data_IF_605180685596
#
_entry.id   IF_605180685596
#
_cell.length_a   1.000
_cell.length_b   1.000
_cell.length_c   1.000
_cell.angle_alpha   90.00
_cell.angle_beta   90.00
_cell.angle_gamma   90.00
#
_symmetry.space_group_name_H-M   'P 1'
#
loop_
_entity.id
_entity.type
_entity.pdbx_description
1 polymer ?
#
# COMPACT_ATOMS: atom_id res chain seq x y z
N UNK A 1 36.07 -19.12 -26.21
CA UNK A 1 36.06 -18.54 -25.07
C UNK A 1 36.62 -16.86 -25.14
N UNK A 2 35.31 -16.04 -25.32
CA UNK A 2 35.62 -14.55 -25.11
C UNK A 2 34.72 -13.84 -24.16
N UNK A 3 34.86 -13.81 -22.67
CA UNK A 3 33.90 -12.95 -21.64
C UNK A 3 34.26 -11.40 -21.86
N UNK A 4 33.06 -10.82 -22.56
CA UNK A 4 32.45 -9.51 -22.46
C UNK A 4 32.75 -8.97 -20.71
N UNK A 5 33.65 -8.37 -20.14
CA UNK A 5 33.40 -7.16 -19.56
C UNK A 5 32.21 -6.44 -19.64
N UNK A 6 30.69 -6.81 -18.41
CA UNK A 6 29.86 -5.61 -18.34
C UNK A 6 30.45 -4.67 -17.07
N UNK A 7 31.08 -3.51 -17.47
CA UNK A 7 31.62 -2.67 -16.52
C UNK A 7 29.93 -1.80 -16.00
N UNK A 8 29.41 -2.46 -14.50
CA UNK A 8 28.15 -1.74 -14.01
C UNK A 8 28.80 -0.01 -14.08
N UNK A 9 28.11 0.71 -15.35
CA UNK A 9 28.23 2.16 -14.87
C UNK A 9 26.90 2.89 -13.28
N UNK A 10 27.61 3.32 -12.25
CA UNK A 10 26.68 3.94 -11.42
C UNK A 10 26.42 5.28 -11.99
N UNK A 11 25.13 5.02 -11.62
CA UNK A 11 24.60 6.57 -11.59
C UNK A 11 24.01 7.39 -10.83
N UNK A 12 25.34 8.49 -10.11
CA UNK A 12 24.84 9.00 -9.12
C UNK A 12 24.34 10.08 -8.82
N UNK A 13 22.68 9.99 -8.75
CA UNK A 13 22.06 11.59 -8.53
C UNK A 13 22.78 11.59 -7.13
N UNK A 14 22.90 12.63 -6.71
CA UNK A 14 23.35 13.00 -4.84
C UNK A 14 22.22 14.36 -5.27
N UNK A 15 21.20 13.84 -4.46
CA UNK A 15 20.41 14.59 -3.53
C UNK A 15 21.06 14.38 -1.75
N UNK A 16 21.61 15.43 -1.15
CA UNK A 16 22.06 15.23 0.24
C UNK A 16 20.77 15.17 0.96
N UNK A 17 21.12 14.07 2.32
CA UNK A 17 20.49 13.87 3.51
C UNK A 17 20.09 12.54 3.96
N UNK A 18 20.32 11.62 3.42
CA UNK A 18 20.83 10.54 4.49
C UNK A 18 20.70 9.32 3.43
N UNK A 19 22.17 8.21 3.27
CA UNK A 19 21.89 6.73 3.17
C UNK A 19 21.76 5.59 3.99
N UNK A 20 20.92 5.32 3.99
CA UNK A 20 20.52 3.99 3.92
C UNK A 20 20.80 2.91 3.56
N UNK A 21 21.92 2.44 3.76
CA UNK A 21 22.64 1.31 3.51
C UNK A 21 21.80 0.02 3.84
N UNK A 22 20.51 -0.26 2.75
CA UNK A 22 19.93 -1.73 2.67
C UNK A 22 20.91 -2.54 2.50
N UNK A 23 21.47 -3.19 3.54
CA UNK A 23 22.21 -4.43 2.75
C UNK A 23 21.39 -5.19 2.10
N UNK A 24 21.41 -5.14 0.79
CA UNK A 24 20.80 -6.13 -0.05
C UNK A 24 21.49 -7.58 0.83
N UNK A 25 21.16 -8.15 0.98
CA UNK A 25 21.34 -9.66 1.57
C UNK A 25 21.32 -10.87 0.08
N UNK A 26 22.36 -10.22 -0.70
CA UNK A 26 22.42 -10.86 -1.86
C UNK A 26 22.13 -12.87 -1.65
N UNK A 27 20.97 -13.07 -1.38
CA UNK A 27 20.53 -14.42 -1.67
C UNK A 27 21.25 -14.90 -3.28
N UNK A 28 22.37 -16.00 -2.87
CA UNK A 28 22.66 -16.43 -4.26
C UNK A 28 21.62 -17.69 -4.47
N UNK A 29 21.52 -17.35 -6.87
CA UNK A 29 20.70 -18.24 -6.53
C UNK A 29 21.00 -19.90 -6.41
N UNK A 30 19.81 -20.55 -5.68
CA UNK A 30 20.45 -21.87 -5.27
C UNK A 30 20.12 -22.35 -6.77
N UNK A 31 20.93 -22.85 -7.74
CA UNK A 31 20.38 -23.91 -8.41
C UNK A 31 19.64 -25.02 -7.95
N UNK A 32 18.50 -24.97 -7.67
CA UNK A 32 17.32 -26.18 -7.38
C UNK A 32 16.82 -26.76 -8.72
N UNK A 33 16.90 -28.13 -9.20
CA UNK A 33 16.38 -28.70 -9.33
C UNK A 33 14.80 -28.42 -9.33
N UNK A 34 13.89 -27.62 -9.86
CA UNK A 34 12.72 -27.91 -9.54
C UNK A 34 12.24 -28.52 -10.55
N UNK A 35 11.05 -29.62 -10.92
CA UNK A 35 10.51 -30.28 -11.62
C UNK A 35 9.20 -29.49 -11.88
N UNK A 36 9.47 -29.03 -13.10
CA UNK A 36 8.77 -27.93 -14.28
C UNK A 36 7.23 -28.04 -14.37
N UNK A 37 6.63 -28.71 -13.18
CA UNK A 37 5.43 -28.49 -12.83
C UNK A 37 4.83 -26.89 -13.38
N UNK A 38 4.94 -26.67 -14.65
CA UNK A 38 4.67 -25.24 -15.16
C UNK A 38 3.07 -25.36 -14.56
N UNK A 39 2.31 -24.80 -13.43
CA UNK A 39 1.37 -23.82 -13.96
C UNK A 39 1.60 -23.11 -14.88
N UNK A 40 0.69 -22.86 -16.01
CA UNK A 40 1.26 -21.91 -16.79
C UNK A 40 1.21 -20.32 -16.51
N UNK A 41 1.89 -19.69 -16.46
CA UNK A 41 1.41 -17.84 -16.85
C UNK A 41 0.10 -17.43 -17.20
N UNK A 42 -0.98 -17.31 -17.20
CA UNK A 42 -1.84 -16.65 -17.66
C UNK A 42 -1.83 -16.46 -18.63
N UNK A 43 -2.31 -15.68 -20.05
CA UNK A 43 -1.84 -14.97 -20.76
C UNK A 43 -3.28 -14.39 -21.64
N UNK A 44 -2.97 -12.70 -22.29
CA UNK A 44 -4.18 -12.29 -22.73
C UNK A 44 -3.82 -12.47 -23.77
N UNK A 45 -5.66 -12.54 -24.56
CA UNK A 45 -6.02 -13.08 -25.97
C UNK A 45 -6.78 -12.38 -25.96
N UNK A 46 -6.79 -11.29 -27.31
CA UNK A 46 -7.93 -10.62 -27.87
C UNK A 46 -9.18 -11.52 -28.30
N UNK A 47 -10.18 -11.51 -28.01
CA UNK A 47 -11.14 -11.81 -28.71
C UNK A 47 -12.15 -10.99 -28.46
N UNK A 48 -13.11 -10.76 -29.99
CA UNK A 48 -14.05 -10.17 -30.73
C UNK A 48 -13.74 -8.49 -29.96
N UNK A 49 -12.75 -8.28 -30.08
CA UNK A 49 -11.67 -6.86 -29.77
C UNK A 49 -11.37 -6.30 -28.06
N UNK A 50 -11.95 -7.53 -27.32
CA UNK A 50 -11.61 -7.40 -26.06
C UNK A 50 -10.29 -8.38 -25.79
N UNK A 51 -9.49 -7.35 -24.79
CA UNK A 51 -8.33 -8.48 -24.20
C UNK A 51 -8.71 -9.01 -22.90
N UNK A 52 -8.84 -10.56 -23.61
CA UNK A 52 -9.40 -11.38 -22.45
C UNK A 52 -8.25 -12.94 -21.79
N UNK A 53 -8.33 -12.96 -20.15
CA UNK A 53 -7.71 -13.56 -19.53
C UNK A 53 -7.94 -14.98 -19.78
N UNK A 54 -7.08 -15.80 -20.56
CA UNK A 54 -6.63 -17.13 -20.62
C UNK A 54 -5.46 -18.08 -19.77
N UNK A 55 -5.87 -19.21 -19.30
CA UNK A 55 -5.76 -20.11 -18.77
C UNK A 55 -5.12 -21.36 -19.28
N UNK A 56 -4.24 -21.52 -19.57
CA UNK A 56 -4.37 -23.40 -19.91
C UNK A 56 -4.88 -23.66 -21.02
N UNK A 57 -4.99 -22.75 -22.35
CA UNK A 57 -5.51 -23.10 -22.96
C UNK A 57 -7.32 -22.07 -23.38
N UNK A 58 -7.92 -21.94 -22.24
CA UNK A 58 -9.10 -21.57 -21.74
C UNK A 58 -9.42 -20.25 -21.43
N UNK A 59 -9.89 -19.57 -22.11
CA UNK A 59 -10.56 -18.57 -21.51
C UNK A 59 -12.04 -18.07 -20.39
N UNK A 60 -11.42 -17.44 -19.72
CA UNK A 60 -11.85 -16.81 -18.41
C UNK A 60 -13.05 -16.16 -18.04
N UNK A 61 -14.18 -16.26 -19.04
CA UNK A 61 -14.77 -15.06 -19.29
C UNK A 61 -15.65 -14.82 -17.82
N UNK A 62 -15.60 -15.37 -17.05
CA UNK A 62 -16.25 -15.16 -15.39
C UNK A 62 -15.36 -14.72 -14.25
N UNK A 63 -13.58 -14.60 -14.91
CA UNK A 63 -13.04 -14.45 -13.64
C UNK A 63 -12.89 -13.13 -13.29
N UNK A 64 -12.97 -12.68 -11.96
CA UNK A 64 -12.40 -11.09 -11.61
C UNK A 64 -11.23 -11.57 -10.46
N UNK A 65 -10.32 -10.80 -10.36
CA UNK A 65 -8.86 -10.70 -9.70
C UNK A 65 -8.22 -10.28 -10.06
N UNK A 66 -6.86 -10.39 -9.56
CA UNK A 66 -5.89 -9.86 -10.17
C UNK A 66 -4.70 -10.92 -10.49
N UNK A 67 -4.03 -11.06 -11.70
CA UNK A 67 -3.73 -11.80 -12.28
C UNK A 67 -2.31 -11.73 -13.00
N UNK A 68 -1.13 -12.42 -12.58
CA UNK A 68 0.40 -11.91 -13.27
C UNK A 68 0.65 -12.49 -14.44
N UNK A 69 1.07 -11.48 -15.61
CA UNK A 69 0.78 -12.06 -16.82
C UNK A 69 1.70 -10.78 -17.16
N UNK A 70 2.84 -10.86 -17.67
CA UNK A 70 4.37 -10.66 -19.00
C UNK A 70 5.24 -9.68 -17.59
N UNK A 71 4.88 -10.40 -16.21
CA UNK A 71 5.82 -9.62 -15.47
C UNK A 71 5.35 -8.25 -14.42
N UNK A 72 4.01 -8.26 -14.95
CA UNK A 72 2.72 -7.55 -13.91
C UNK A 72 1.42 -7.87 -13.86
N UNK A 73 1.00 -7.61 -12.48
CA UNK A 73 -0.34 -7.89 -12.10
C UNK A 73 -0.95 -6.93 -12.45
N UNK A 74 -2.26 -7.81 -13.27
CA UNK A 74 -3.26 -7.16 -13.97
C UNK A 74 -4.49 -7.53 -13.37
N UNK A 75 -5.56 -6.27 -12.85
CA UNK A 75 -7.14 -6.51 -12.76
C UNK A 75 -7.34 -7.29 -13.58
N UNK A 76 -8.57 -8.06 -13.71
CA UNK A 76 -9.05 -8.86 -14.81
C UNK A 76 -10.51 -8.52 -14.27
N UNK A 77 -11.78 -8.62 -14.91
CA UNK A 77 -12.93 -8.11 -14.09
C UNK A 77 -13.84 -9.26 -15.54
N UNK A 78 -14.77 -9.86 -15.19
CA UNK A 78 -15.23 -10.69 -16.49
C UNK A 78 -14.63 -11.62 -17.41
N UNK A 79 -13.36 -11.53 -16.83
CA UNK A 79 -12.13 -12.08 -17.82
C UNK A 79 -11.77 -11.19 -19.05
N UNK A 80 -11.91 -10.05 -18.31
CA UNK A 80 -11.70 -9.00 -19.44
C UNK A 80 -10.65 -8.13 -18.62
N UNK A 81 -9.13 -7.87 -19.08
CA UNK A 81 -8.56 -6.55 -18.61
C UNK A 81 -8.32 -5.34 -18.54
N UNK A 82 -8.72 -4.98 -17.53
CA UNK A 82 -9.47 -3.36 -17.08
C UNK A 82 -8.14 -2.64 -17.36
N UNK A 83 -7.61 -2.15 -18.05
CA UNK A 83 -6.64 -0.88 -17.57
C UNK A 83 -7.09 0.34 -17.56
N UNK A 84 -8.32 0.27 -17.38
CA UNK A 84 -8.67 1.90 -17.29
C UNK A 84 -9.58 1.85 -15.77
N UNK A 85 -9.12 0.94 -15.08
CA UNK A 85 -9.88 0.83 -13.52
C UNK A 85 -8.00 1.50 -12.38
N UNK A 86 -8.43 2.54 -12.05
CA UNK A 86 -7.57 3.16 -10.43
C UNK A 86 -8.70 2.76 -9.55
N UNK A 87 -8.22 2.66 -8.54
CA UNK A 87 -8.91 2.48 -7.49
C UNK A 87 -8.85 1.04 -6.63
N UNK A 88 -9.67 0.90 -5.27
CA UNK A 88 -10.13 -0.18 -5.01
C UNK A 88 -10.37 -1.22 -5.56
N UNK A 89 -10.22 -2.42 -5.63
CA UNK A 89 -10.65 -3.47 -6.51
C UNK A 89 -10.98 -4.93 -5.16
N UNK A 90 -12.16 -5.77 -5.11
CA UNK A 90 -12.04 -6.88 -4.56
C UNK A 90 -11.48 -8.22 -5.02
N UNK A 91 -10.41 -8.88 -4.49
CA UNK A 91 -9.79 -10.21 -4.73
C UNK A 91 -10.19 -11.11 -3.48
N UNK A 92 -10.56 -11.82 -3.61
CA UNK A 92 -11.02 -13.12 -2.80
C UNK A 92 -11.28 -12.60 -1.49
N UNK A 93 -11.99 -11.80 -1.55
CA UNK A 93 -13.16 -10.87 -0.24
C UNK A 93 -11.89 -10.21 0.53
N UNK A 94 -11.19 -9.56 0.03
CA UNK A 94 -10.00 -8.52 0.21
C UNK A 94 -10.13 -7.38 -0.43
N UNK A 95 -9.48 -6.16 -0.47
CA UNK A 95 -10.11 -4.87 -1.04
C UNK A 95 -8.34 -4.36 -1.30
N UNK A 96 -7.67 -4.73 -2.91
CA UNK A 96 -6.70 -4.08 -2.98
C UNK A 96 -6.38 -3.16 -4.09
N UNK A 97 -5.76 -1.89 -3.76
CA UNK A 97 -5.67 -0.76 -5.02
C UNK A 97 -4.93 -1.31 -6.16
N UNK A 98 -5.93 -1.38 -7.43
CA UNK A 98 -4.75 -0.44 -8.39
C UNK A 98 -5.15 0.39 -8.72
N UNK A 99 -3.84 0.49 -9.85
CA UNK A 99 -4.14 1.86 -10.68
C UNK A 99 -3.27 1.64 -12.29
N UNK A 100 -4.57 2.31 -13.20
CA UNK A 100 -4.50 2.15 -14.46
C UNK A 100 -4.66 0.45 -14.68
N UNK A 101 -5.15 -0.06 -13.79
CA UNK A 101 -5.50 -1.83 -14.22
C UNK A 101 -3.98 -2.44 -13.86
N UNK A 102 -3.12 -1.98 -13.38
CA UNK A 102 -2.21 -3.23 -12.56
C UNK A 102 -2.02 -2.37 -11.04
N UNK A 103 -2.00 -3.71 -10.55
CA UNK A 103 -1.44 -3.95 -9.05
C UNK A 103 -0.57 -2.69 -8.43
N UNK A 104 -0.74 -2.04 -7.43
CA UNK A 104 -0.23 -0.95 -6.93
C UNK A 104 0.45 -1.21 -5.22
N UNK A 105 0.52 -0.61 -4.95
CA UNK A 105 1.40 -0.88 -3.46
C UNK A 105 1.47 0.08 -2.35
N UNK A 106 0.88 0.88 -2.68
CA UNK A 106 0.62 2.33 -1.65
C UNK A 106 0.48 1.91 -0.57
N UNK A 107 0.98 3.03 0.44
CA UNK A 107 0.62 3.36 1.98
C UNK A 107 0.08 4.58 2.34
N UNK A 108 -1.36 4.30 1.92
CA UNK A 108 -1.97 5.81 2.35
C UNK A 108 -3.57 5.80 2.30
N UNK A 109 -4.10 6.90 2.49
CA UNK A 109 -5.43 6.80 1.82
C UNK A 109 -5.99 7.18 1.13
N UNK A 110 -6.94 6.22 0.54
CA UNK A 110 -7.39 6.00 -0.69
C UNK A 110 -9.31 6.49 -0.06
N UNK A 111 -9.86 7.58 -1.48
CA UNK A 111 -11.09 8.23 -1.34
C UNK A 111 -11.86 6.95 -2.10
N UNK A 112 -12.76 6.06 -1.77
CA UNK A 112 -13.60 5.66 -2.33
C UNK A 112 -15.38 5.51 -1.33
N UNK A 113 -16.37 5.50 -2.64
CA UNK A 113 -17.80 5.10 -1.74
C UNK A 113 -18.14 6.68 -0.77
N UNK A 114 -17.53 7.20 -0.33
CA UNK A 114 -17.60 8.08 0.47
C UNK A 114 -16.87 8.13 1.39
N UNK A 115 -16.13 7.16 1.99
CA UNK A 115 -15.02 6.63 3.04
C UNK A 115 -13.90 6.85 2.02
N UNK A 116 -12.55 7.12 3.51
CA UNK A 116 -11.28 6.63 3.22
C UNK A 116 -10.80 5.44 3.74
N UNK A 117 -10.22 4.99 3.27
CA UNK A 117 -10.10 3.89 3.65
C UNK A 117 -8.26 3.91 3.97
N UNK A 118 -7.72 3.17 4.80
CA UNK A 118 -6.40 3.18 4.69
C UNK A 118 -5.83 1.97 3.75
N UNK A 119 -5.01 2.14 3.46
CA UNK A 119 -4.40 1.00 2.65
C UNK A 119 -2.77 1.00 2.99
N UNK A 120 -2.71 -0.33 3.21
CA UNK A 120 -1.11 -0.45 3.92
C UNK A 120 -0.43 -1.61 3.10
N UNK A 121 0.13 -1.20 1.81
CA UNK A 121 1.49 -1.95 0.94
C UNK A 121 -0.10 -2.46 -0.13
N UNK A 122 -1.20 -1.77 -0.56
CA UNK A 122 -1.73 -1.80 -1.49
C UNK A 122 -2.81 -2.47 -1.32
N UNK A 123 -3.07 -3.24 0.16
CA UNK A 123 -4.38 -3.57 0.38
C UNK A 123 -5.18 -2.57 1.90
N UNK A 124 -6.49 -2.88 1.67
CA UNK A 124 -6.99 -2.52 2.93
C UNK A 124 -7.06 -2.84 4.00
N UNK A 125 -6.22 -1.97 4.87
CA UNK A 125 -5.83 -2.71 6.48
C UNK A 125 -7.25 -2.20 7.52
N UNK A 126 -7.83 -3.33 7.30
CA UNK A 126 -9.03 -2.95 8.48
C UNK A 126 -8.93 -2.91 10.00
N UNK A 127 -7.90 -3.34 10.12
CA UNK A 127 -6.96 -3.60 11.84
C UNK A 127 -6.30 -2.51 12.05
N UNK A 128 -5.51 -1.53 11.23
CA UNK A 128 -5.03 -0.34 11.76
C UNK A 128 -6.28 0.79 12.66
N UNK A 129 -5.10 0.98 13.38
CA UNK A 129 -5.93 2.02 14.32
C UNK A 129 -4.23 3.48 14.51
N UNK A 130 -4.44 4.42 14.47
CA UNK A 130 -3.36 5.33 14.24
C UNK A 130 -3.58 6.43 13.55
N UNK A 131 -2.48 6.91 13.20
CA UNK A 131 -1.96 8.40 12.71
C UNK A 131 -1.32 7.73 10.89
N UNK A 132 -1.86 8.29 10.18
CA UNK A 132 -1.43 8.15 8.62
C UNK A 132 -1.02 9.88 8.17
N UNK A 133 0.02 9.77 7.46
CA UNK A 133 0.76 11.30 7.16
C UNK A 133 0.10 10.79 5.36
N UNK A 134 -0.73 12.02 5.20
CA UNK A 134 -1.37 12.08 3.83
C UNK A 134 -1.63 13.34 3.73
N UNK A 135 -1.40 14.00 2.25
CA UNK A 135 -1.52 15.86 1.60
C UNK A 135 -1.09 16.76 2.83
N UNK A 136 0.31 16.17 3.24
CA UNK A 136 1.07 17.14 4.24
C UNK A 136 0.90 17.28 5.31
N UNK A 137 -0.23 16.27 5.66
CA UNK A 137 -0.96 16.34 7.00
C UNK A 137 -1.02 14.94 8.10
N UNK A 138 -1.30 14.84 9.39
CA UNK A 138 -1.40 13.70 9.72
C UNK A 138 -2.76 13.37 10.17
N UNK A 139 -3.18 12.25 9.43
CA UNK A 139 -4.49 12.09 10.32
C UNK A 139 -4.70 10.59 11.20
N UNK A 140 -6.13 10.84 11.71
CA UNK A 140 -6.20 10.14 12.71
C UNK A 140 -7.56 8.32 11.73
N UNK A 141 -7.02 7.54 11.91
CA UNK A 141 -7.43 6.25 11.47
C UNK A 141 -7.91 5.52 12.13
N UNK A 142 -8.91 4.76 12.22
CA UNK A 142 -9.68 3.75 13.56
C UNK A 142 -10.17 2.76 12.64
N UNK A 143 -9.96 1.38 12.84
CA UNK A 143 -10.20 0.22 12.05
C UNK A 143 -10.19 0.35 10.55
N UNK A 144 -8.78 1.00 10.05
CA UNK A 144 -8.99 1.18 8.61
C UNK A 144 -9.53 2.40 8.22
N UNK A 145 -10.39 3.25 8.89
CA UNK A 145 -11.03 4.55 8.00
C UNK A 145 -10.87 5.59 8.85
N UNK A 146 -10.45 6.48 8.01
CA UNK A 146 -10.34 7.64 8.96
C UNK A 146 -11.53 8.21 8.92
N UNK A 147 -11.31 8.82 10.48
CA UNK A 147 -12.18 9.01 11.93
C UNK A 147 -11.90 11.12 12.26
N UNK A 148 -12.74 12.04 10.96
CA UNK A 148 -12.61 12.94 11.23
C UNK A 148 -13.50 13.42 13.02
N UNK A 149 -14.08 12.68 13.79
CA UNK A 149 -14.54 12.97 14.93
C UNK A 149 -13.70 13.05 15.82
N UNK A 150 -12.62 11.86 16.15
CA UNK A 150 -11.87 11.88 16.75
C UNK A 150 -10.96 13.07 17.07
N UNK A 151 -10.99 13.41 18.72
CA UNK A 151 -10.61 14.22 19.64
C UNK A 151 -9.49 13.93 20.71
N UNK A 152 -8.68 13.73 21.38
CA UNK A 152 -7.94 12.88 22.01
C UNK A 152 -6.28 12.92 21.76
N UNK A 153 -5.55 12.04 22.37
CA UNK A 153 -4.53 11.96 22.12
C UNK A 153 -3.98 10.04 21.76
N UNK A 154 -3.24 9.98 20.63
CA UNK A 154 -2.59 8.99 19.84
C UNK A 154 -1.23 8.66 19.87
N UNK A 155 -1.18 7.19 20.32
CA UNK A 155 0.12 6.88 20.12
C UNK A 155 0.87 6.47 18.80
N UNK A 156 1.98 7.25 18.33
CA UNK A 156 2.74 7.10 17.23
C UNK A 156 4.14 6.75 17.71
N UNK A 157 5.55 5.59 17.01
CA UNK A 157 6.35 5.01 17.36
C UNK A 157 6.82 5.59 18.97
N UNK A 158 5.98 5.30 19.71
CA UNK A 158 6.47 5.20 21.47
C UNK A 158 6.52 6.73 21.92
N UNK A 159 5.33 7.73 20.74
CA UNK A 159 5.25 8.88 21.86
C UNK A 159 3.58 9.32 21.48
N UNK A 160 3.23 9.77 22.17
CA UNK A 160 1.69 10.69 21.68
C UNK A 160 1.66 11.56 21.31
N UNK A 161 0.81 12.14 20.71
CA UNK A 161 0.14 13.18 19.77
C UNK A 161 -1.39 13.71 19.98
N UNK A 162 -1.60 14.83 20.35
CA UNK A 162 -2.97 15.85 20.48
C UNK A 162 -3.42 15.39 18.54
N UNK A 163 -4.45 14.78 19.15
CA UNK A 163 -5.86 14.83 17.60
C UNK A 163 -6.78 15.78 17.78
N UNK A 164 -7.01 16.70 16.89
CA UNK A 164 -8.52 17.46 16.89
C UNK A 164 -8.75 17.31 16.03
N UNK A 165 -10.34 16.70 15.85
CA UNK A 165 -11.25 16.74 14.43
C UNK A 165 -10.52 15.79 13.24
N UNK A 166 -9.68 14.81 14.37
CA UNK A 166 -8.91 13.72 13.30
C UNK A 166 -7.67 14.16 12.53
N UNK A 167 -7.18 15.47 12.97
CA UNK A 167 -6.07 15.78 12.17
C UNK A 167 -4.99 16.34 13.33
N UNK A 168 -4.02 15.81 13.55
CA UNK A 168 -2.38 15.92 14.57
C UNK A 168 -2.68 17.95 14.62
N UNK A 169 -2.77 18.13 15.77
CA UNK A 169 -2.45 19.82 15.97
C UNK A 169 -1.01 19.92 16.56
N UNK A 170 -0.34 20.32 15.73
CA UNK A 170 1.03 20.49 15.70
C UNK A 170 1.38 21.52 16.99
N UNK A 171 0.45 22.62 16.86
CA UNK A 171 0.55 24.09 17.22
C UNK A 171 -0.10 23.93 19.01
N UNK A 172 -1.35 23.08 19.53
CA UNK A 172 -1.61 22.63 20.19
C UNK A 172 -0.56 22.61 21.46
N UNK A 173 -1.14 23.86 22.36
CA UNK A 173 -0.31 23.85 23.85
C UNK A 173 -1.09 24.15 25.09
N UNK A 174 -1.47 23.06 26.08
CA UNK A 174 -2.55 22.96 27.25
C UNK A 174 -2.26 22.00 27.43
N UNK A 175 -3.90 21.71 27.87
CA UNK A 175 -4.24 20.15 29.37
C UNK A 175 -5.21 19.48 28.48
N UNK A 176 -5.13 18.22 28.34
CA UNK A 176 -6.49 17.78 28.06
C UNK A 176 -6.41 16.48 28.63
N UNK A 177 -7.77 15.65 29.05
CA UNK A 177 -8.05 14.89 29.41
C UNK A 177 -8.44 13.88 28.28
N UNK A 178 -8.27 12.79 28.35
CA UNK A 178 -8.60 11.53 27.30
C UNK A 178 -8.31 10.59 28.48
N UNK A 179 -9.44 9.41 28.35
CA UNK A 179 -9.68 8.16 28.88
C UNK A 179 -9.25 8.18 30.56
N UNK A 180 -9.14 9.30 31.05
CA UNK A 180 -9.63 9.56 33.03
C UNK A 180 -8.13 10.09 33.09
N UNK A 181 -7.12 9.93 32.10
CA UNK A 181 -5.85 10.65 32.33
C UNK A 181 -5.63 11.93 31.95
N UNK A 182 -4.86 12.65 32.71
CA UNK A 182 -4.33 13.89 32.18
C UNK A 182 -2.88 14.15 31.31
N UNK A 183 -2.69 14.80 29.96
CA UNK A 183 -1.76 15.10 29.47
C UNK A 183 -1.43 16.74 29.20
N UNK A 184 -0.17 16.80 29.62
CA UNK A 184 -0.30 18.35 28.88
C UNK A 184 0.13 18.15 27.71
N UNK A 185 0.24 18.78 26.70
CA UNK A 185 0.68 18.76 25.13
C UNK A 185 1.70 19.80 25.36
N UNK A 186 2.63 19.64 24.37
CA UNK A 186 3.53 20.83 24.41
C UNK A 186 4.14 21.07 22.54
N UNK A 187 3.61 22.20 22.00
CA UNK A 187 3.43 21.40 19.97
C UNK A 187 2.90 20.50 19.52
N UNK A 188 1.63 19.91 20.00
CA UNK A 188 1.23 18.78 19.42
C UNK A 188 1.50 17.65 20.36
N UNK A 189 2.60 17.40 20.64
CA UNK A 189 3.05 16.21 21.67
C UNK A 189 2.44 16.13 23.13
N UNK A 190 2.28 14.68 22.96
CA UNK A 190 1.27 14.70 24.62
C UNK A 190 2.42 14.14 25.75
N UNK A 191 2.05 14.45 27.21
CA UNK A 191 3.04 13.87 28.07
C UNK A 191 2.26 13.62 29.04
N UNK A 192 1.94 12.17 29.70
CA UNK A 192 1.13 12.05 30.77
C UNK A 192 1.86 13.16 31.85
N UNK A 193 1.09 12.87 32.91
CA UNK A 193 0.63 13.93 33.95
C UNK A 193 0.32 12.79 34.82
N UNK A 194 1.93 12.67 35.95
CA UNK A 194 1.61 11.53 37.20
C UNK A 194 0.34 12.60 38.23
#
# INVERSE_FOLDING_TARGET
>A
MKKKQIIAGIVLVIFCGLIVICVIKNRKSAVQNVDNQNTSEGQIVEINGELVYEKDGTPLLSETGIHFYEGQWRYIENGVWRNDVTGLVTCDGSQYYVQDGLENWPTTLVWENDTWYFINNGKVDDTYTGLVYYESNWWYVKDGILDRTYTGVCEYYDSWYYVKEGQLDWNYNGLVEYEGEKYKIENGKAYLQE
#
